data_IF_688980698746
#
_entry.id   IF_688980698746
#
_cell.length_a   1.000
_cell.length_b   1.000
_cell.length_c   1.000
_cell.angle_alpha   90.00
_cell.angle_beta   90.00
_cell.angle_gamma   90.00
#
_symmetry.space_group_name_H-M   'P 1'
#
loop_
_entity.id
_entity.type
_entity.pdbx_description
1 polymer ?
#
# COMPACT_ATOMS: atom_id res chain seq x y z
N UNK A 1 10.81 -6.27 19.14
CA UNK A 1 10.23 -5.48 17.81
C UNK A 1 9.99 -6.08 16.27
N UNK A 2 10.23 -7.53 16.21
CA UNK A 2 10.45 -7.80 14.94
C UNK A 2 8.44 -8.27 14.62
N UNK A 3 7.78 -8.25 15.80
CA UNK A 3 6.30 -8.91 15.60
C UNK A 3 5.23 -7.90 15.37
N UNK A 4 5.96 -6.64 15.36
CA UNK A 4 5.16 -5.30 14.66
C UNK A 4 5.15 -5.20 13.45
N UNK A 5 6.70 -5.34 13.06
CA UNK A 5 7.02 -5.61 11.80
C UNK A 5 5.91 -6.38 10.63
N UNK A 6 6.20 -7.77 11.43
CA UNK A 6 5.04 -8.79 10.88
C UNK A 6 3.88 -8.44 10.75
N UNK A 7 3.23 -8.20 11.74
CA UNK A 7 1.53 -7.57 11.62
C UNK A 7 0.96 -6.16 10.87
N UNK A 8 2.30 -5.46 10.65
CA UNK A 8 2.40 -4.28 9.20
C UNK A 8 2.35 -5.23 7.99
N UNK A 9 3.66 -5.80 8.08
CA UNK A 9 3.20 -6.43 6.77
C UNK A 9 2.32 -7.16 6.18
N UNK A 10 1.79 -8.16 6.87
CA UNK A 10 0.16 -8.93 7.00
C UNK A 10 -0.95 -7.40 6.46
N UNK A 11 -0.80 -6.47 7.02
CA UNK A 11 -1.25 -5.39 7.12
C UNK A 11 -1.05 -4.49 5.23
N UNK A 12 0.26 -4.50 5.08
CA UNK A 12 0.56 -4.62 3.62
C UNK A 12 -0.19 -5.19 2.36
N UNK A 13 -0.18 -6.38 2.95
CA UNK A 13 -0.69 -7.92 1.79
C UNK A 13 -2.53 -7.19 1.77
N UNK A 14 -3.29 -6.97 2.64
CA UNK A 14 -4.65 -6.36 2.63
C UNK A 14 -4.71 -4.86 1.59
N UNK A 15 -3.58 -4.13 1.84
CA UNK A 15 -3.99 -2.96 0.90
C UNK A 15 -3.16 -3.08 -0.02
N UNK A 16 -2.01 -3.71 -0.49
CA UNK A 16 -1.84 -3.77 -1.69
C UNK A 16 -2.41 -4.97 -2.75
N UNK A 17 -3.01 -6.25 -2.04
CA UNK A 17 -3.54 -7.30 -2.99
C UNK A 17 -4.72 -6.81 -3.26
N UNK A 18 -5.59 -6.66 -2.20
CA UNK A 18 -6.94 -5.90 -2.05
C UNK A 18 -7.48 -4.20 -2.34
N UNK A 19 -6.83 -3.88 -1.60
CA UNK A 19 -7.60 -2.53 -2.02
C UNK A 19 -7.25 -1.47 -2.19
N UNK A 20 -5.88 -1.82 -2.54
CA UNK A 20 -5.82 -1.23 -3.80
C UNK A 20 -5.99 -1.28 -5.46
N UNK A 21 -5.81 -2.39 -5.50
CA UNK A 21 -6.68 -2.87 -6.93
C UNK A 21 -7.96 -2.70 -7.69
N UNK A 22 -8.78 -2.50 -6.07
CA UNK A 22 -10.14 -2.40 -6.06
C UNK A 22 -10.21 -0.93 -6.19
N UNK A 23 -9.25 -0.21 -5.88
CA UNK A 23 -9.29 1.70 -5.86
C UNK A 23 -8.54 1.89 -6.95
N UNK A 24 -7.73 1.41 -7.73
CA UNK A 24 -7.29 1.62 -8.76
C UNK A 24 -8.09 1.15 -10.26
N UNK A 25 -8.71 -0.05 -10.03
CA UNK A 25 -9.70 -0.46 -11.19
C UNK A 25 -8.55 -1.67 -11.97
N UNK A 26 -7.24 -2.05 -11.15
CA UNK A 26 -7.12 -2.90 -12.10
C UNK A 26 -6.37 -4.04 -11.09
N UNK A 27 -6.28 -5.05 -11.74
CA UNK A 27 -5.58 -6.60 -11.12
C UNK A 27 -4.20 -6.69 -11.02
N UNK A 28 -3.74 -5.93 -10.58
CA UNK A 28 -2.30 -5.92 -10.05
C UNK A 28 -1.87 -4.35 -10.38
N UNK A 29 -0.60 -4.32 -8.99
CA UNK A 29 -0.03 -3.23 -8.94
C UNK A 29 1.22 -3.74 -8.74
N UNK A 30 2.45 -3.45 -8.58
CA UNK A 30 4.02 -4.03 -8.01
C UNK A 30 3.81 -3.98 -6.96
N UNK A 31 2.89 -3.48 -5.85
CA UNK A 31 2.50 -3.90 -3.85
C UNK A 31 2.35 -5.08 -4.03
N UNK A 32 1.39 -5.47 -4.81
CA UNK A 32 0.71 -7.02 -4.72
C UNK A 32 2.01 -8.21 -5.05
N UNK A 33 2.80 -8.09 -6.13
CA UNK A 33 3.58 -8.81 -6.20
C UNK A 33 4.40 -8.46 -5.06
N UNK A 34 5.19 -8.05 -4.47
CA UNK A 34 6.20 -7.52 -3.55
C UNK A 34 5.30 -8.03 -2.16
N UNK A 35 4.30 -7.90 -1.66
CA UNK A 35 3.54 -8.69 -0.93
C UNK A 35 3.13 -10.06 -0.74
N UNK A 36 2.98 -10.57 -1.91
CA UNK A 36 3.18 -11.80 -1.78
C UNK A 36 3.99 -12.68 -2.40
N UNK A 37 4.90 -12.62 -2.93
CA UNK A 37 6.37 -13.17 -2.83
C UNK A 37 7.47 -13.00 -1.55
N UNK A 38 7.45 -11.65 -1.19
CA UNK A 38 8.15 -11.28 -0.14
C UNK A 38 7.98 -11.58 1.17
N UNK A 39 6.72 -10.22 1.44
CA UNK A 39 6.14 -9.93 2.54
C UNK A 39 5.68 -11.20 3.44
N UNK A 40 4.34 -11.80 2.56
CA UNK A 40 3.83 -12.99 2.67
C UNK A 40 4.72 -14.23 3.71
N UNK A 41 5.39 -14.83 2.41
CA UNK A 41 6.37 -16.22 3.28
C UNK A 41 7.16 -15.36 4.07
N UNK A 42 7.53 -14.59 4.26
CA UNK A 42 8.93 -14.27 5.41
C UNK A 42 8.01 -13.69 6.46
N UNK A 43 6.54 -13.40 6.81
CA UNK A 43 5.65 -13.14 7.83
C UNK A 43 5.35 -14.74 8.33
N UNK A 44 5.12 -15.66 7.52
CA UNK A 44 4.63 -16.92 7.78
C UNK A 44 5.60 -17.61 8.14
N UNK A 45 6.83 -17.84 7.68
CA UNK A 45 8.22 -18.02 8.11
C UNK A 45 8.69 -17.48 9.99
N UNK A 46 8.45 -16.11 10.34
CA UNK A 46 8.49 -15.89 11.12
C UNK A 46 7.77 -16.15 12.05
N UNK A 47 6.04 -16.32 11.77
CA UNK A 47 5.04 -16.40 12.90
C UNK A 47 5.50 -18.21 13.33
N UNK A 48 5.88 -19.05 12.56
CA UNK A 48 6.30 -20.33 12.48
C UNK A 48 7.53 -20.29 13.29
N UNK A 49 8.73 -19.83 13.57
CA UNK A 49 9.71 -19.76 14.27
C UNK A 49 9.32 -19.04 15.38
N UNK A 50 8.74 -17.96 15.69
CA UNK A 50 8.22 -17.12 16.99
C UNK A 50 7.51 -18.13 17.36
N UNK A 51 6.50 -19.17 17.19
CA UNK A 51 5.56 -20.02 17.66
C UNK A 51 6.07 -21.23 18.47
N UNK A 52 6.81 -21.72 17.54
CA UNK A 52 7.74 -23.03 17.84
C UNK A 52 8.46 -22.71 19.35
N UNK A 53 9.21 -21.66 18.89
CA UNK A 53 9.60 -21.23 20.65
C UNK A 53 9.23 -20.61 21.67
N UNK A 54 7.77 -20.72 21.40
CA UNK A 54 7.00 -19.81 22.33
C UNK A 54 7.36 -18.50 23.07
N UNK A 55 8.03 -17.68 21.91
CA UNK A 55 8.52 -16.53 22.53
C UNK A 55 7.22 -15.28 22.72
N UNK A 56 6.37 -15.82 22.06
CA UNK A 56 5.21 -14.69 22.10
C UNK A 56 4.60 -13.76 23.48
N UNK A 57 4.92 -13.39 23.96
CA UNK A 57 4.08 -12.90 25.46
C UNK A 57 3.02 -12.02 24.72
N UNK A 58 2.21 -12.07 25.73
CA UNK A 58 0.63 -11.16 25.43
C UNK A 58 1.58 -9.57 24.90
N UNK A 59 1.97 -8.80 25.78
CA UNK A 59 2.82 -7.72 25.71
C UNK A 59 2.79 -7.34 24.03
N UNK A 60 4.05 -8.43 23.32
CA UNK A 60 4.18 -8.32 22.06
C UNK A 60 3.01 -8.15 21.07
N UNK A 61 1.61 -8.24 21.41
CA UNK A 61 0.83 -7.88 20.14
C UNK A 61 0.07 -6.63 20.88
N UNK A 62 0.27 -6.28 21.75
CA UNK A 62 0.00 -4.30 22.20
C UNK A 62 0.87 -3.67 21.59
N UNK A 63 2.28 -4.18 21.75
CA UNK A 63 3.30 -3.40 21.39
C UNK A 63 3.35 -3.05 19.90
N UNK A 64 3.10 -4.78 19.44
CA UNK A 64 3.15 -4.78 17.52
C UNK A 64 2.21 -3.75 17.09
N UNK A 65 0.66 -4.00 17.43
CA UNK A 65 -0.36 -2.88 17.11
C UNK A 65 -0.55 -1.59 17.20
N UNK A 66 0.25 -1.06 18.57
CA UNK A 66 0.84 0.09 18.71
C UNK A 66 1.93 0.82 17.51
N UNK A 67 2.67 -0.19 17.49
CA UNK A 67 3.75 0.43 16.76
C UNK A 67 3.31 0.76 14.71
N UNK A 68 2.19 -1.03 14.67
CA UNK A 68 1.42 -0.74 13.03
C UNK A 68 0.50 0.72 12.99
N UNK A 69 0.05 0.91 14.27
CA UNK A 69 -1.00 2.23 14.55
C UNK A 69 0.04 3.51 14.53
N UNK A 70 0.73 3.99 15.05
CA UNK A 70 2.16 4.63 14.95
C UNK A 70 2.60 4.94 13.82
N UNK A 71 3.02 4.11 13.02
CA UNK A 71 3.95 3.78 11.53
C UNK A 71 2.65 4.16 10.67
N UNK A 72 1.53 3.70 10.30
CA UNK A 72 0.56 4.04 9.74
C UNK A 72 0.48 5.54 9.61
N UNK A 73 -0.71 5.58 10.62
CA UNK A 73 -1.08 7.03 11.01
C UNK A 73 0.07 8.22 10.52
N UNK A 74 0.96 7.93 11.81
CA UNK A 74 2.07 9.17 11.82
C UNK A 74 2.70 9.28 10.78
N UNK A 75 3.86 8.09 10.47
CA UNK A 75 4.78 7.92 9.66
C UNK A 75 4.14 7.96 8.06
N UNK A 76 3.37 7.31 7.48
CA UNK A 76 2.84 7.20 6.42
C UNK A 76 1.91 8.08 6.20
N UNK A 77 0.48 8.49 6.82
CA UNK A 77 -0.24 9.13 6.51
C UNK A 77 -0.20 10.97 6.73
N UNK A 78 0.19 11.13 8.27
CA UNK A 78 0.58 12.08 8.14
C UNK A 78 1.69 13.12 7.64
N UNK A 79 3.06 12.22 8.24
CA UNK A 79 4.12 12.98 7.57
C UNK A 79 4.25 12.48 6.16
N UNK A 80 3.76 11.49 5.53
CA UNK A 80 4.29 10.85 4.25
C UNK A 80 3.12 11.93 3.31
N UNK A 81 2.15 11.85 3.55
CA UNK A 81 0.81 12.43 2.61
C UNK A 81 0.21 13.43 3.04
N UNK A 82 0.78 14.24 4.19
CA UNK A 82 0.12 15.24 4.88
C UNK A 82 1.48 16.81 4.98
N UNK A 83 2.46 15.77 5.54
CA UNK A 83 3.24 17.30 6.30
C UNK A 83 4.42 17.37 4.99
N UNK A 84 4.84 16.57 4.55
CA UNK A 84 5.64 16.64 3.23
C UNK A 84 5.02 16.88 1.99
N UNK A 85 3.94 16.99 1.98
CA UNK A 85 3.32 17.31 0.41
C UNK A 85 3.21 19.10 0.12
N UNK A 86 3.97 18.90 -0.71
CA UNK A 86 3.85 20.65 -1.17
C UNK A 86 3.16 21.02 -2.35
N UNK A 87 2.03 21.22 -2.61
CA UNK A 87 1.35 21.78 -3.93
C UNK A 87 1.75 22.51 -4.74
N UNK A 88 2.71 23.68 -4.18
CA UNK A 88 3.54 24.73 -4.96
C UNK A 88 4.69 24.50 -5.23
N UNK A 89 5.34 22.93 -4.85
CA UNK A 89 6.76 22.90 -5.72
C UNK A 89 7.33 23.70 -6.87
N UNK A 90 8.48 23.74 -6.90
CA UNK A 90 9.47 24.39 -7.65
C UNK A 90 9.35 23.38 -8.95
N UNK A 91 9.26 21.75 -8.66
CA UNK A 91 9.38 20.81 -9.13
C UNK A 91 7.48 20.17 -9.48
N UNK A 92 7.17 20.73 -10.06
CA UNK A 92 5.82 20.36 -10.47
C UNK A 92 5.76 18.87 -11.77
N UNK A 93 5.30 18.17 -11.81
CA UNK A 93 4.80 16.96 -12.65
C UNK A 93 4.58 18.20 -14.15
N UNK A 94 4.82 17.62 -15.48
CA UNK A 94 4.31 18.02 -16.32
C UNK A 94 3.59 17.65 -16.74
N UNK A 95 2.13 18.45 -17.71
CA UNK A 95 0.85 18.19 -17.73
C UNK A 95 0.25 16.81 -18.43
N UNK A 96 1.74 16.91 -19.27
CA UNK A 96 1.79 15.10 -20.07
C UNK A 96 2.16 14.11 -19.53
N UNK A 97 2.83 14.09 -18.11
CA UNK A 97 2.91 13.19 -17.27
C UNK A 97 1.88 12.72 -16.80
N UNK A 98 1.16 13.73 -16.09
CA UNK A 98 -0.01 14.18 -15.50
C UNK A 98 -1.22 12.63 -15.97
N UNK A 99 -1.23 13.76 -17.09
CA UNK A 99 -2.01 12.81 -18.31
C UNK A 99 -1.94 11.30 -18.93
N UNK A 100 -0.49 11.23 -18.77
CA UNK A 100 -0.23 10.10 -19.90
C UNK A 100 -1.00 8.83 -19.20
N UNK A 101 -1.51 8.37 -18.03
CA UNK A 101 -2.33 7.30 -17.62
C UNK A 101 -3.77 7.64 -17.27
N UNK A 102 -4.24 8.71 -18.23
CA UNK A 102 -5.77 8.95 -18.08
C UNK A 102 -5.92 8.23 -18.79
N UNK A 103 -7.10 6.58 -19.58
CA UNK A 103 -7.38 6.42 -20.13
C UNK A 103 -8.84 7.40 -20.91
N UNK A 104 -9.21 8.40 -19.92
CA UNK A 104 -10.59 8.84 -20.36
C UNK A 104 -9.94 10.39 -21.27
N UNK A 105 -8.86 10.53 -20.82
CA UNK A 105 -8.07 11.82 -21.25
C UNK A 105 -7.70 11.38 -23.20
N UNK A 106 -7.13 10.24 -23.03
CA UNK A 106 -6.25 9.55 -24.16
C UNK A 106 -7.83 9.15 -25.17
N UNK A 107 -8.66 8.50 -24.40
CA UNK A 107 -9.98 8.47 -25.78
C UNK A 107 -10.43 9.57 -26.37
N UNK A 108 -10.45 10.42 -25.46
CA UNK A 108 -10.98 11.66 -25.88
C UNK A 108 -10.75 12.93 -26.64
N UNK A 109 -9.00 12.53 -26.65
CA UNK A 109 -7.92 13.17 -27.79
C UNK A 109 -8.65 12.67 -29.10
N UNK A 110 -8.43 11.34 -28.93
CA UNK A 110 -9.16 9.95 -30.08
C UNK A 110 -10.16 10.23 -31.09
N UNK A 111 -11.32 11.29 -30.21
CA UNK A 111 -12.47 11.38 -30.42
C UNK A 111 -13.21 10.15 -30.47
N UNK A 112 -13.04 9.08 -29.82
CA UNK A 112 -13.69 7.78 -29.55
C UNK A 112 -15.07 8.35 -28.11
N UNK A 113 -15.98 7.70 -28.71
CA UNK A 113 -17.49 8.04 -27.75
C UNK A 113 -16.68 7.68 -26.35
N UNK A 114 -17.63 8.65 -25.20
CA UNK A 114 -17.62 7.98 -23.65
C UNK A 114 -18.67 6.91 -23.80
N UNK A 115 -18.34 5.96 -24.58
CA UNK A 115 -19.20 4.85 -24.39
C UNK A 115 -18.94 4.26 -22.16
N UNK A 116 -20.27 4.32 -22.06
CA UNK A 116 -20.10 3.64 -20.39
C UNK A 116 -19.41 2.54 -19.93
N UNK A 117 -18.22 2.43 -19.68
CA UNK A 117 -17.40 1.16 -18.83
C UNK A 117 -18.23 0.82 -18.06
N UNK A 118 -19.74 0.47 -17.52
CA UNK A 118 -19.82 -0.34 -16.57
C UNK A 118 -19.16 -1.36 -16.07
N UNK A 119 -18.65 -1.37 -14.75
CA UNK A 119 -17.94 -2.18 -13.92
C UNK A 119 -16.60 -2.08 -13.68
#
# INVERSE_FOLDING_TARGET
>A
MGFGIVLFGFGQVIVHAIAFNIKLKYFYNPGMVTVLFLYLPLNVWYLVEVYSHQTVLLWNWAAGFGYFAFFSAVLIMWVGFTLLTDKNSPYPFAPEELERWNPRGHRARLGLPENSAKG
#
